data_IF_860086924659
#
_entry.id   IF_860086924659
#
_cell.length_a   1.000
_cell.length_b   1.000
_cell.length_c   1.000
_cell.angle_alpha   90.00
_cell.angle_beta   90.00
_cell.angle_gamma   90.00
#
_symmetry.space_group_name_H-M   'P 1'
#
loop_
_entity.id
_entity.type
_entity.pdbx_description
1 polymer ?
#
# COMPACT_ATOMS: atom_id res chain seq x y z
N UNK A 1 -14.54 11.72 -12.02
CA UNK A 1 -14.21 10.11 -11.14
C UNK A 1 -13.21 9.54 -11.49
N UNK A 2 -11.99 9.58 -12.27
CA UNK A 2 -10.76 9.14 -12.20
C UNK A 2 -9.81 9.37 -10.56
N UNK A 3 -10.39 10.25 -9.62
CA UNK A 3 -9.45 10.72 -8.64
C UNK A 3 -9.83 9.67 -7.59
N UNK A 4 -10.97 8.65 -7.30
CA UNK A 4 -11.53 8.01 -6.15
C UNK A 4 -10.81 6.70 -6.54
N UNK A 5 -9.79 6.31 -7.52
CA UNK A 5 -9.51 4.93 -8.13
C UNK A 5 -8.56 4.94 -7.21
N UNK A 6 -8.65 3.43 -6.04
CA UNK A 6 -7.68 3.13 -5.35
C UNK A 6 -6.18 2.65 -6.57
N UNK A 7 -5.25 2.71 -6.57
CA UNK A 7 -3.95 2.15 -7.28
C UNK A 7 -3.76 1.27 -6.39
N UNK A 8 -3.22 1.58 -5.08
CA UNK A 8 -2.81 0.17 -3.85
C UNK A 8 -2.79 0.20 -3.05
N UNK A 9 -4.05 -0.14 -2.62
CA UNK A 9 -4.73 0.02 -1.18
C UNK A 9 -4.18 -1.22 -0.59
N UNK A 10 -3.14 -0.59 0.60
CA UNK A 10 -2.26 -1.80 1.66
C UNK A 10 -3.27 -1.71 3.01
N UNK A 11 -3.65 -0.74 3.18
CA UNK A 11 -4.47 -0.38 4.74
C UNK A 11 -5.58 0.43 4.70
N UNK A 12 -6.72 0.42 5.89
CA UNK A 12 -7.51 1.24 5.45
C UNK A 12 -8.07 0.52 7.50
N UNK A 13 -8.54 2.20 7.56
CA UNK A 13 -8.97 2.59 9.11
C UNK A 13 -10.22 3.02 9.02
N UNK A 14 -11.45 2.80 9.47
CA UNK A 14 -12.85 2.90 9.96
C UNK A 14 -13.17 3.81 11.30
N UNK A 15 -13.41 5.26 11.07
CA UNK A 15 -13.38 6.10 12.35
C UNK A 15 -15.12 6.31 12.40
N UNK A 16 -15.41 7.22 13.13
CA UNK A 16 -16.92 7.12 13.44
C UNK A 16 -17.57 8.14 11.89
N UNK A 17 -17.01 8.77 11.51
CA UNK A 17 -17.60 9.37 10.26
C UNK A 17 -16.84 9.43 9.48
N UNK A 18 -15.78 8.81 9.09
CA UNK A 18 -15.15 8.72 8.17
C UNK A 18 -14.62 7.16 8.08
N UNK A 19 -14.38 6.37 6.57
CA UNK A 19 -13.08 5.42 6.46
C UNK A 19 -12.37 5.95 5.50
N UNK A 20 -10.58 5.92 5.98
CA UNK A 20 -9.90 6.14 5.42
C UNK A 20 -9.19 4.95 4.45
N UNK A 21 -8.14 5.17 3.20
CA UNK A 21 -7.89 4.27 2.58
C UNK A 21 -6.68 4.34 2.13
N UNK A 22 -5.61 3.74 2.63
CA UNK A 22 -4.14 3.95 2.28
C UNK A 22 -3.78 3.56 0.91
N UNK A 23 -3.48 4.56 -0.19
CA UNK A 23 -3.01 4.17 -1.17
C UNK A 23 -1.72 4.07 -1.35
N UNK A 24 -1.15 3.50 -1.27
CA UNK A 24 0.59 3.56 -1.91
C UNK A 24 0.96 3.47 -3.25
N UNK A 25 0.28 3.09 -4.10
CA UNK A 25 0.91 3.29 -5.51
C UNK A 25 0.60 4.72 -6.06
N UNK A 26 -0.27 5.85 -5.13
CA UNK A 26 -0.93 6.64 -5.09
C UNK A 26 -0.12 8.17 -4.23
N UNK A 27 0.53 7.27 -4.06
CA UNK A 27 1.37 8.02 -2.35
C UNK A 27 0.18 8.54 -1.88
N UNK A 28 -0.70 8.30 -1.34
CA UNK A 28 -2.03 9.26 -1.15
C UNK A 28 -3.08 8.58 0.47
N UNK A 29 -3.50 8.76 0.52
CA UNK A 29 -4.55 9.16 1.74
C UNK A 29 -6.25 9.12 0.74
N UNK A 30 -7.11 8.18 0.73
CA UNK A 30 -8.72 8.74 0.74
C UNK A 30 -9.27 8.14 1.47
N UNK A 31 -10.19 9.25 2.40
CA UNK A 31 -11.36 9.57 2.95
C UNK A 31 -12.40 9.54 2.43
N UNK A 32 -13.51 8.66 2.92
CA UNK A 32 -14.38 8.39 2.14
C UNK A 32 -15.54 9.01 3.58
N UNK A 33 -17.04 9.51 3.31
CA UNK A 33 -17.86 9.46 4.38
C UNK A 33 -18.35 8.30 4.80
N UNK A 34 -18.62 7.81 6.49
CA UNK A 34 -18.93 6.91 6.56
C UNK A 34 -19.98 6.07 5.95
N UNK A 35 -21.17 6.72 5.95
CA UNK A 35 -22.65 7.19 5.59
C UNK A 35 -23.00 6.81 4.44
N UNK A 36 -22.52 7.50 3.75
CA UNK A 36 -23.21 7.82 2.14
C UNK A 36 -22.02 7.06 1.78
N UNK A 37 -20.52 6.80 2.14
CA UNK A 37 -19.31 6.06 1.32
C UNK A 37 -19.15 7.35 0.06
N UNK A 38 -19.17 8.07 -0.08
CA UNK A 38 -18.76 9.29 -0.97
C UNK A 38 -17.47 9.87 -0.52
N UNK A 39 -16.68 10.44 -1.77
CA UNK A 39 -15.20 10.83 -1.27
C UNK A 39 -15.24 12.37 -0.38
N UNK A 40 -14.78 12.09 0.87
CA UNK A 40 -14.48 13.39 1.48
C UNK A 40 -13.55 14.06 1.44
N UNK A 41 -12.15 13.49 1.07
CA UNK A 41 -11.12 14.48 0.47
C UNK A 41 -9.99 13.41 0.36
N UNK A 42 -8.88 14.07 -0.30
CA UNK A 42 -7.37 13.20 -0.52
C UNK A 42 -6.91 14.00 -0.26
N UNK A 43 -5.39 13.16 0.64
CA UNK A 43 -4.15 13.54 0.85
C UNK A 43 -3.51 13.29 0.40
N UNK A 44 -1.72 14.15 0.44
CA UNK A 44 -0.79 13.02 -0.36
C UNK A 44 -0.65 13.20 -1.72
N UNK A 45 0.85 13.07 -2.23
CA UNK A 45 1.35 13.04 -3.49
C UNK A 45 2.77 12.39 -3.15
N UNK A 46 3.24 12.02 -4.30
CA UNK A 46 4.57 11.47 -3.98
C UNK A 46 5.72 12.71 -4.09
N UNK A 47 6.16 12.47 -2.92
CA UNK A 47 7.41 13.99 -2.47
C UNK A 47 7.54 13.55 -1.46
N UNK A 48 8.64 14.80 -0.17
CA UNK A 48 8.69 14.54 1.14
C UNK A 48 8.68 15.66 1.83
N UNK A 49 7.78 16.98 0.80
CA UNK A 49 7.32 18.01 1.59
C UNK A 49 6.36 17.88 2.16
N UNK A 50 5.68 19.21 3.00
CA UNK A 50 4.80 19.12 3.47
C UNK A 50 3.49 18.70 3.03
N UNK A 51 2.64 17.56 3.24
CA UNK A 51 1.26 17.03 2.83
C UNK A 51 1.71 16.26 1.49
N UNK A 52 3.08 16.26 1.41
CA UNK A 52 3.15 15.06 0.34
C UNK A 52 3.83 13.77 1.38
N UNK A 53 3.64 12.25 0.56
CA UNK A 53 3.93 11.03 1.23
C UNK A 53 4.91 10.41 -0.22
N UNK A 54 5.21 9.65 0.70
CA UNK A 54 6.06 8.80 0.12
C UNK A 54 5.98 6.97 0.17
N UNK A 55 5.36 6.08 -0.46
CA UNK A 55 4.93 5.03 -0.34
C UNK A 55 3.77 4.42 1.09
N UNK A 56 2.81 5.15 1.46
CA UNK A 56 2.42 5.30 2.57
C UNK A 56 1.89 3.46 2.96
N UNK A 57 2.20 2.96 4.07
CA UNK A 57 1.83 1.57 4.68
C UNK A 57 0.79 1.12 5.41
N UNK A 58 0.63 2.28 6.44
CA UNK A 58 -0.35 1.67 7.62
C UNK A 58 -0.94 3.19 8.21
N UNK A 59 -1.96 2.73 8.68
CA UNK A 59 -3.12 3.70 9.44
C UNK A 59 -3.57 3.34 11.02
N UNK A 60 -3.81 4.20 12.07
CA UNK A 60 -4.54 4.20 12.77
C UNK A 60 -5.02 5.47 13.03
N UNK A 61 -6.08 5.38 14.30
CA UNK A 61 -6.76 6.59 14.44
C UNK A 61 -6.84 6.52 15.69
N UNK A 62 -6.27 8.06 16.33
CA UNK A 62 -5.96 8.68 17.69
C UNK A 62 -7.04 8.96 17.80
N UNK A 63 -6.94 8.51 19.68
CA UNK A 63 -8.18 8.71 20.44
C UNK A 63 -8.86 10.04 20.27
N UNK A 64 -8.43 11.48 19.82
CA UNK A 64 -9.20 12.44 19.10
C UNK A 64 -10.07 12.50 18.50
N UNK A 65 -9.97 11.15 17.31
CA UNK A 65 -10.25 10.93 16.02
C UNK A 65 -8.87 11.42 14.78
N UNK A 66 -7.89 11.95 14.83
CA UNK A 66 -7.09 12.45 13.87
C UNK A 66 -6.50 11.23 13.21
N UNK A 67 -6.01 11.07 12.43
CA UNK A 67 -5.59 9.83 11.05
C UNK A 67 -4.02 9.88 11.14
N UNK A 68 -3.37 8.74 11.62
CA UNK A 68 -1.93 8.53 11.69
C UNK A 68 -1.41 7.99 9.99
N UNK A 69 -0.66 8.26 9.92
CA UNK A 69 -0.41 7.46 8.32
C UNK A 69 1.16 7.44 8.31
N UNK A 70 1.84 5.90 8.16
CA UNK A 70 2.61 5.55 8.53
C UNK A 70 3.18 6.09 6.93
N UNK A 71 4.07 7.09 6.86
CA UNK A 71 4.70 7.40 5.35
C UNK A 71 5.87 6.90 5.38
N UNK A 72 5.84 5.27 4.68
CA UNK A 72 7.12 4.46 5.22
C UNK A 72 8.35 5.11 4.50
N UNK A 73 8.47 5.21 3.37
CA UNK A 73 9.48 6.20 2.40
C UNK A 73 10.21 7.29 2.64
N UNK A 74 9.27 7.84 3.81
CA UNK A 74 10.00 9.07 4.32
C UNK A 74 10.68 8.73 6.05
N UNK A 75 10.01 7.52 6.12
CA UNK A 75 10.75 7.31 7.55
C UNK A 75 9.63 8.41 8.60
N UNK A 76 8.61 8.25 8.53
CA UNK A 76 7.25 9.29 9.31
C UNK A 76 6.30 8.89 9.57
N UNK A 77 5.65 9.13 10.55
CA UNK A 77 4.22 9.34 10.50
C UNK A 77 3.60 10.33 10.57
N UNK A 78 2.65 10.86 9.86
CA UNK A 78 1.72 12.04 9.38
C UNK A 78 0.33 11.91 9.75
N UNK A 79 0.28 13.09 10.91
CA UNK A 79 -0.44 12.76 11.53
C UNK A 79 -2.12 14.03 10.56
N UNK A 80 -2.88 13.54 10.52
CA UNK A 80 -3.81 14.52 9.61
C UNK A 80 -5.26 14.88 10.81
N UNK A 81 -5.80 15.77 10.56
CA UNK A 81 -7.18 15.83 11.06
C UNK A 81 -8.32 15.50 9.99
N UNK A 82 -9.47 14.96 10.55
CA UNK A 82 -10.52 14.50 10.20
C UNK A 82 -11.10 14.87 8.93
N UNK A 83 -10.59 16.68 9.13
CA UNK A 83 -10.95 16.89 7.50
C UNK A 83 -9.77 17.26 6.32
N UNK A 84 -8.65 16.59 6.62
CA UNK A 84 -7.69 15.93 5.61
C UNK A 84 -5.90 16.96 5.74
N UNK A 85 -6.52 17.85 6.69
CA UNK A 85 -5.67 18.97 7.20
C UNK A 85 -4.00 18.06 8.05
N UNK A 86 -3.00 18.26 7.13
CA UNK A 86 -1.90 17.64 8.17
C UNK A 86 -1.64 19.09 9.65
N UNK A 87 -1.40 17.69 10.64
CA UNK A 87 -1.13 18.46 11.89
C UNK A 87 0.35 18.71 12.00
N UNK A 88 0.83 17.21 12.35
CA UNK A 88 2.58 17.20 12.24
C UNK A 88 2.80 15.97 11.66
N UNK A 89 4.28 16.39 12.09
CA UNK A 89 5.12 15.09 11.61
C UNK A 89 6.07 14.35 12.38
N UNK A 90 6.03 12.84 12.90
CA UNK A 90 6.72 12.87 13.71
C UNK A 90 7.82 11.48 13.13
N UNK A 91 8.97 11.46 13.03
CA UNK A 91 9.94 10.78 12.60
C UNK A 91 9.87 9.56 13.36
N UNK A 92 9.94 8.44 12.65
CA UNK A 92 10.30 7.23 13.41
C UNK A 92 11.45 6.47 13.10
N UNK A 93 11.74 5.86 14.55
CA UNK A 93 13.36 4.70 13.78
C UNK A 93 13.20 3.39 12.98
N UNK A 94 13.34 3.62 11.80
CA UNK A 94 13.51 1.69 10.99
C UNK A 94 12.03 2.11 10.28
N UNK A 95 11.81 0.99 9.72
CA UNK A 95 10.55 0.49 9.34
C UNK A 95 9.35 0.48 10.48
N UNK A 96 8.83 1.39 10.27
CA UNK A 96 7.37 0.68 10.83
C UNK A 96 6.31 -0.17 9.99
N UNK A 97 5.54 -1.06 9.97
CA UNK A 97 5.16 -1.51 9.09
C UNK A 97 3.11 -1.21 9.97
N UNK A 98 3.27 -1.19 10.88
CA UNK A 98 1.95 -1.11 11.69
C UNK A 98 1.68 -0.40 12.77
N UNK A 99 0.94 0.45 13.45
CA UNK A 99 1.09 1.50 14.68
C UNK A 99 -0.81 1.29 14.96
N UNK A 100 -0.54 1.81 16.48
CA UNK A 100 -1.63 2.15 16.95
C UNK A 100 -1.47 3.02 18.24
N UNK A 101 -2.80 4.49 18.20
CA UNK A 101 -2.29 5.21 19.04
C UNK A 101 -2.90 5.00 20.18
N UNK A 102 -1.78 5.77 21.85
CA UNK A 102 -2.25 5.63 23.00
C UNK A 102 -3.27 6.91 23.15
N UNK A 103 -4.02 6.38 24.34
CA UNK A 103 -4.45 7.62 25.27
C UNK A 103 -3.31 9.10 25.83
N UNK A 104 -2.42 8.64 26.12
CA UNK A 104 -1.18 9.08 26.28
C UNK A 104 -0.57 10.11 25.53
N UNK A 105 -0.67 10.06 23.98
CA UNK A 105 -0.46 10.73 22.79
C UNK A 105 1.20 10.03 22.23
N UNK A 106 1.39 8.75 23.09
CA UNK A 106 2.52 7.66 22.07
C UNK A 106 1.64 6.92 21.45
N UNK A 107 2.47 6.29 20.59
CA UNK A 107 2.48 5.14 19.51
C UNK A 107 2.88 3.70 19.45
N UNK A 108 2.19 2.74 19.89
CA UNK A 108 2.77 1.10 19.88
C UNK A 108 2.87 0.88 18.10
N UNK A 109 4.35 0.40 17.74
CA UNK A 109 4.32 -0.43 16.57
C UNK A 109 4.71 -1.39 16.43
N UNK A 110 5.02 -1.95 15.31
CA UNK A 110 5.85 -2.91 15.11
C UNK A 110 6.82 -2.84 13.64
N UNK A 111 8.24 -2.58 14.42
CA UNK A 111 9.16 -2.47 13.93
C UNK A 111 10.28 -3.33 13.52
N UNK A 112 10.86 -3.15 12.10
CA UNK A 112 11.82 -4.14 12.10
C UNK A 112 13.27 -4.41 12.62
N UNK A 113 12.70 -4.25 14.22
CA UNK A 113 14.42 -4.06 14.84
C UNK A 113 13.73 -5.45 15.92
N UNK A 114 15.17 -5.41 16.98
CA UNK A 114 15.35 -6.54 17.68
C UNK A 114 14.53 -5.79 19.25
N UNK A 115 13.73 -5.30 19.96
CA UNK A 115 12.25 -6.50 19.52
C UNK A 115 11.64 -5.32 18.52
N UNK A 116 10.78 -6.52 18.28
CA UNK A 116 9.83 -5.91 17.15
C UNK A 116 8.68 -4.95 17.35
N UNK A 117 8.33 -4.88 18.75
CA UNK A 117 7.24 -3.86 19.21
C UNK A 117 7.83 -2.84 19.92
N UNK A 118 7.67 -1.67 19.32
CA UNK A 118 8.26 -0.06 20.00
C UNK A 118 6.81 0.64 20.82
N UNK A 119 7.15 1.24 21.64
CA UNK A 119 6.26 2.56 22.09
C UNK A 119 7.22 3.49 21.95
N UNK A 120 6.31 4.33 20.87
CA UNK A 120 7.09 5.51 20.74
C UNK A 120 6.65 6.70 20.92
N UNK A 121 6.89 7.73 21.30
CA UNK A 121 6.90 8.65 21.90
C UNK A 121 6.17 9.40 20.55
N UNK A 122 5.30 10.83 20.72
CA UNK A 122 4.50 11.66 19.76
C UNK A 122 5.53 12.24 19.47
N UNK A 123 6.59 12.77 20.03
CA UNK A 123 8.05 12.84 18.95
C UNK A 123 8.78 12.40 18.43
N UNK A 124 8.90 10.98 18.88
CA UNK A 124 9.29 10.02 17.56
C UNK A 124 10.45 9.06 18.58
N UNK A 125 10.45 9.28 19.63
CA UNK A 125 11.42 8.73 20.41
C UNK A 125 10.78 7.68 20.81
N UNK A 126 12.04 6.67 20.65
CA UNK A 126 11.56 5.45 21.38
C UNK A 126 11.28 4.82 23.20
N UNK A 127 10.20 4.99 23.65
CA UNK A 127 10.56 4.69 24.83
C UNK A 127 10.72 3.35 25.51
N UNK A 128 10.11 2.34 24.81
CA UNK A 128 10.33 1.29 24.88
C UNK A 128 10.25 0.09 24.32
N UNK A 129 10.68 -0.92 24.28
CA UNK A 129 10.90 -2.11 23.52
C UNK A 129 10.26 -3.57 23.85
N UNK A 130 9.41 -3.94 23.37
CA UNK A 130 8.76 -5.24 23.88
C UNK A 130 9.30 -6.36 23.26
N UNK A 131 9.96 -7.16 24.04
CA UNK A 131 10.38 -8.95 23.89
C UNK A 131 9.12 -9.79 23.76
N UNK A 132 8.89 -10.02 22.68
CA UNK A 132 7.21 -11.15 23.29
C UNK A 132 7.93 -11.98 23.55
N UNK A 133 7.41 -12.60 24.65
CA UNK A 133 7.68 -13.95 25.30
C UNK A 133 7.22 -15.32 24.22
N UNK A 134 8.04 -16.15 23.47
CA UNK A 134 7.36 -17.24 23.03
C UNK A 134 5.95 -17.49 23.52
N UNK A 135 5.25 -17.25 22.82
CA UNK A 135 3.93 -18.39 22.77
C UNK A 135 3.01 -18.38 21.25
N UNK A 136 3.85 -19.31 20.72
CA UNK A 136 3.28 -19.77 19.10
C UNK A 136 1.69 -20.91 19.53
N UNK A 137 0.87 -20.15 19.33
CA UNK A 137 -0.41 -20.69 19.08
C UNK A 137 -0.27 -21.48 17.99
N UNK A 138 -0.21 -23.00 17.74
CA UNK A 138 -0.85 -23.50 16.72
C UNK A 138 -2.18 -23.31 16.06
N UNK A 139 -2.02 -22.56 14.79
CA UNK A 139 -2.83 -22.78 14.03
C UNK A 139 -3.17 -23.38 12.91
N UNK A 140 -3.30 -24.46 13.69
CA UNK A 140 -3.91 -25.58 12.44
C UNK A 140 -3.22 -25.43 11.08
N UNK A 141 -2.04 -24.76 10.74
CA UNK A 141 -1.19 -25.21 9.33
C UNK A 141 -0.20 -25.15 10.05
N UNK A 142 0.92 -25.98 9.41
CA UNK A 142 2.20 -25.93 9.81
C UNK A 142 3.17 -25.19 9.58
N UNK A 143 2.84 -24.30 8.89
CA UNK A 143 4.05 -22.84 9.11
C UNK A 143 3.38 -21.20 8.64
N UNK A 144 1.81 -22.07 9.49
CA UNK A 144 1.63 -20.42 10.21
C UNK A 144 1.50 -20.29 11.23
N UNK A 145 1.95 -19.07 12.12
CA UNK A 145 2.05 -18.67 13.27
C UNK A 145 1.61 -17.21 13.27
N UNK A 146 0.71 -17.13 13.69
CA UNK A 146 0.05 -15.99 14.15
C UNK A 146 -0.17 -15.52 15.65
N UNK A 147 1.20 -14.15 15.90
CA UNK A 147 1.63 -13.42 16.88
C UNK A 147 0.46 -12.62 16.91
N UNK A 148 -0.90 -13.17 18.17
CA UNK A 148 -1.43 -12.04 18.69
C UNK A 148 -1.14 -11.54 19.84
N UNK A 149 -0.31 -10.63 20.30
CA UNK A 149 -0.12 -10.26 21.64
C UNK A 149 -1.39 -9.22 21.76
N UNK A 150 -2.65 -9.21 23.15
CA UNK A 150 -2.94 -8.42 23.23
C UNK A 150 -1.99 -7.18 24.51
N UNK A 151 -1.33 -6.64 24.00
CA UNK A 151 -0.60 -5.78 24.57
C UNK A 151 -1.70 -5.12 25.58
N UNK A 152 -1.57 -5.19 26.78
CA UNK A 152 -2.91 -4.86 27.88
C UNK A 152 -2.76 -3.34 27.81
N UNK A 153 -2.70 -2.34 26.91
CA UNK A 153 -2.95 -1.18 27.23
C UNK A 153 -4.10 -1.12 27.89
N UNK A 154 -4.43 -0.44 28.63
CA UNK A 154 -5.86 -0.22 29.15
C UNK A 154 -6.81 0.66 27.95
N UNK A 155 -6.30 0.76 26.81
CA UNK A 155 -6.74 1.56 26.00
C UNK A 155 -7.64 0.86 24.67
N UNK A 156 -7.16 -0.44 24.92
CA UNK A 156 -7.86 -1.71 24.31
C UNK A 156 -6.84 -1.47 22.63
N UNK A 157 -5.65 -1.02 22.20
CA UNK A 157 -4.62 -0.99 21.58
C UNK A 157 -4.32 -3.24 21.79
N UNK A 158 -4.40 -3.27 20.50
CA UNK A 158 -3.78 -4.70 19.83
C UNK A 158 -2.87 -4.31 18.62
N UNK A 159 -1.59 -4.24 18.78
CA UNK A 159 -0.60 -4.49 17.45
C UNK A 159 -0.33 -6.23 17.05
N UNK A 160 -0.29 -6.36 16.14
CA UNK A 160 -0.40 -8.09 16.11
C UNK A 160 0.81 -7.84 14.88
N UNK A 161 1.37 -8.51 14.51
CA UNK A 161 2.79 -9.35 13.50
C UNK A 161 2.37 -9.90 13.50
N UNK A 162 1.99 -10.64 11.97
CA UNK A 162 2.10 -12.12 11.69
C UNK A 162 3.81 -12.42 10.89
N UNK A 163 4.12 -13.00 11.65
CA UNK A 163 5.37 -13.89 11.74
C UNK A 163 5.60 -15.25 11.03
N UNK A 164 5.53 -14.93 9.17
CA UNK A 164 5.54 -16.55 9.07
C UNK A 164 7.12 -16.83 8.93
N UNK A 165 7.36 -18.27 9.71
CA UNK A 165 8.33 -19.08 10.49
C UNK A 165 8.19 -20.03 9.53
N UNK A 166 9.21 -19.71 8.23
CA UNK A 166 9.33 -20.95 7.68
C UNK A 166 10.48 -21.69 8.24
N UNK A 167 10.55 -22.94 8.48
CA UNK A 167 11.43 -23.98 8.97
C UNK A 167 13.06 -23.66 8.54
N UNK A 168 13.79 -22.18 8.45
CA UNK A 168 15.12 -22.20 8.82
C UNK A 168 15.01 -20.68 9.05
N UNK A 169 15.03 -20.09 10.08
CA UNK A 169 15.93 -19.15 10.98
C UNK A 169 16.01 -17.93 9.59
N UNK A 170 14.80 -17.53 9.10
CA UNK A 170 14.19 -16.13 8.74
C UNK A 170 13.08 -15.53 8.83
N UNK A 171 12.61 -14.56 9.38
CA UNK A 171 11.21 -14.49 9.31
C UNK A 171 10.67 -13.82 7.79
N UNK A 172 9.64 -14.58 7.41
CA UNK A 172 9.05 -13.67 5.85
C UNK A 172 7.87 -12.63 6.60
N UNK A 173 7.28 -11.98 6.32
CA UNK A 173 6.22 -11.53 6.74
C UNK A 173 4.93 -11.17 6.56
N UNK A 174 4.31 -11.89 7.08
CA UNK A 174 2.74 -11.90 7.00
C UNK A 174 1.86 -10.34 6.66
N UNK A 175 0.65 -10.31 6.42
CA UNK A 175 -0.31 -9.66 6.84
C UNK A 175 -0.50 -9.01 7.99
N UNK A 176 -0.43 -8.05 8.27
CA UNK A 176 -0.84 -6.90 9.21
C UNK A 176 -2.46 -6.67 9.89
N UNK A 177 -3.10 -6.75 10.66
CA UNK A 177 -4.34 -6.35 11.06
C UNK A 177 -4.81 -5.56 12.17
N UNK A 178 -5.01 -4.47 12.19
CA UNK A 178 -5.15 -3.62 13.19
C UNK A 178 -7.08 -3.85 13.68
N UNK A 179 -7.11 -3.86 14.61
CA UNK A 179 -8.31 -4.16 15.21
C UNK A 179 -8.77 -2.50 15.92
N UNK A 180 -9.50 -1.46 15.63
CA UNK A 180 -9.97 -0.59 16.19
C UNK A 180 -11.13 -0.59 16.70
N UNK A 181 -11.46 0.02 17.93
CA UNK A 181 -12.44 0.09 18.75
C UNK A 181 -13.95 -0.18 18.27
N UNK A 182 -15.06 -1.30 18.55
CA UNK A 182 -16.02 -1.03 18.44
C UNK A 182 -16.84 -0.73 19.17
N UNK A 183 -17.88 0.88 19.08
CA UNK A 183 -18.10 2.02 20.38
C UNK A 183 -19.43 0.93 20.77
N UNK A 184 -19.46 -0.49 20.63
CA UNK A 184 -20.84 -1.25 21.17
C UNK A 184 -20.03 -2.27 22.41
N UNK A 185 -19.99 -2.35 23.86
CA UNK A 185 -19.19 -2.69 24.71
C UNK A 185 -20.07 -4.36 24.51
N UNK A 186 -19.58 -5.01 23.51
CA UNK A 186 -20.67 -6.51 23.70
C UNK A 186 -18.96 -6.93 23.90
N UNK A 187 -19.20 -8.36 24.63
CA UNK A 187 -18.00 -8.91 25.05
C UNK A 187 -17.55 -10.09 24.25
N UNK A 188 -16.51 -10.11 24.05
CA UNK A 188 -15.89 -11.10 23.55
C UNK A 188 -15.95 -12.17 24.00
N UNK A 189 -17.09 -13.20 23.10
CA UNK A 189 -17.92 -14.69 22.98
C UNK A 189 -16.90 -15.30 22.08
N UNK A 190 -16.34 -16.93 22.99
CA UNK A 190 -15.43 -18.11 22.74
C UNK A 190 -15.97 -18.10 21.09
N UNK A 191 -15.36 -18.63 20.17
CA UNK A 191 -15.10 -19.16 18.89
C UNK A 191 -15.56 -20.71 19.28
N UNK A 192 -16.78 -21.35 18.15
CA UNK A 192 -16.89 -22.78 18.10
C UNK A 192 -16.45 -23.31 17.10
N UNK A 193 -16.26 -23.93 16.96
CA UNK A 193 -15.22 -25.45 16.50
C UNK A 193 -15.73 -25.61 15.26
N UNK A 194 -14.70 -25.70 14.25
CA UNK A 194 -14.84 -26.11 12.90
C UNK A 194 -15.21 -27.31 11.85
N UNK A 195 -16.32 -27.18 10.69
CA UNK A 195 -16.32 -27.94 9.25
C UNK A 195 -16.33 -26.79 8.58
N UNK A 196 -15.22 -27.73 7.53
CA UNK A 196 -15.66 -27.33 6.06
C UNK A 196 -15.36 -25.85 5.10
N UNK A 197 -14.40 -26.02 4.30
CA UNK A 197 -14.60 -25.66 2.96
C UNK A 197 -15.22 -24.34 1.93
N UNK A 198 -13.82 -24.23 1.60
CA UNK A 198 -13.90 -23.59 0.01
C UNK A 198 -15.13 -22.30 -0.07
N UNK A 199 -14.25 -21.00 -0.74
CA UNK A 199 -14.87 -20.36 -2.12
C UNK A 199 -15.35 -19.23 -1.69
N UNK A 200 -14.96 -18.17 -2.66
CA UNK A 200 -14.85 -16.96 -3.05
C UNK A 200 -16.37 -16.58 -3.46
N UNK A 201 -16.83 -15.47 -3.08
CA UNK A 201 -17.99 -14.80 -3.76
C UNK A 201 -19.30 -14.42 -3.46
N UNK A 202 -19.89 -13.38 -3.60
CA UNK A 202 -21.57 -13.22 -3.16
C UNK A 202 -21.97 -12.86 -1.74
N UNK A 203 -22.29 -11.68 -1.63
CA UNK A 203 -23.44 -10.96 -0.83
C UNK A 203 -24.08 -11.71 -0.44
N UNK A 204 -25.00 -12.67 0.53
CA UNK A 204 -26.04 -13.22 0.60
C UNK A 204 -26.79 -12.13 1.56
N UNK A 205 -27.64 -11.04 2.46
CA UNK A 205 -28.24 -10.96 2.96
C UNK A 205 -29.68 -12.38 3.16
N UNK A 206 -29.48 -12.70 4.25
CA UNK A 206 -30.51 -13.29 4.63
C UNK A 206 -31.59 -13.13 5.91
N UNK A 207 -31.85 -12.31 5.90
CA UNK A 207 -33.40 -12.39 6.95
C UNK A 207 -33.73 -13.44 8.28
N UNK A 208 -33.48 -12.73 9.44
CA UNK A 208 -34.07 -13.30 10.31
C UNK A 208 -35.68 -12.74 10.85
N UNK A 209 -36.64 -13.08 10.42
CA UNK A 209 -37.82 -12.72 11.47
C UNK A 209 -37.75 -13.23 12.85
N UNK A 210 -38.48 -12.64 13.52
CA UNK A 210 -38.95 -12.81 14.80
C UNK A 210 -40.95 -13.23 14.58
N UNK A 211 -40.47 -14.61 14.60
CA UNK A 211 -41.97 -15.45 15.11
C UNK A 211 -43.00 -14.71 15.58
N UNK A 212 -44.31 -14.54 15.62
CA UNK A 212 -45.09 -13.97 16.21
C UNK A 212 -45.58 -14.73 17.68
N UNK A 213 -46.03 -13.53 18.47
CA UNK A 213 -46.52 -13.99 19.75
C UNK A 213 -48.18 -13.03 19.41
N UNK A 214 -48.72 -13.91 19.45
CA UNK A 214 -50.37 -12.62 19.29
C UNK A 214 -50.92 -12.29 20.13
N UNK A 215 -51.10 -10.85 20.74
CA UNK A 215 -52.55 -10.49 21.61
C UNK A 215 -52.70 -9.29 20.99
N UNK A 216 -54.20 -9.37 20.39
CA UNK A 216 -55.17 -8.44 20.23
C UNK A 216 -55.61 -7.49 21.19
N UNK A 217 -56.24 -6.24 21.39
CA UNK A 217 -56.93 -5.74 21.71
C UNK A 217 -56.65 -4.39 21.06
N UNK A 218 -57.51 -4.15 19.85
CA UNK A 218 -58.89 -3.23 19.70
C UNK A 218 -58.97 -1.52 19.59
N UNK A 219 -58.45 -1.33 18.43
CA UNK A 219 -59.61 0.00 17.78
C UNK A 219 -59.28 1.34 18.13
N UNK A 220 -59.32 2.41 17.71
CA UNK A 220 -59.80 3.67 17.47
C UNK A 220 -59.17 4.41 16.26
N UNK A 221 -60.06 4.60 15.20
CA UNK A 221 -59.43 5.71 14.71
C UNK A 221 -60.03 7.13 15.34
N UNK A 222 -59.98 7.90 14.49
CA UNK A 222 -60.11 9.32 13.98
C UNK A 222 -59.20 11.00 14.18
N UNK A 223 -59.57 11.70 13.68
CA UNK A 223 -58.62 12.79 12.91
C UNK A 223 -58.90 14.33 13.64
N UNK A 224 -58.11 15.30 13.50
CA UNK A 224 -58.53 16.79 13.07
C UNK A 224 -56.88 17.15 12.93
N UNK A 225 -56.38 17.55 12.19
CA UNK A 225 -56.55 18.95 10.74
C UNK A 225 -56.22 20.39 11.60
N UNK A 226 -55.59 21.17 11.03
CA UNK A 226 -55.42 22.99 10.59
C UNK A 226 -55.15 23.39 11.40
N UNK A 227 -53.32 23.98 11.34
CA UNK A 227 -53.34 25.76 11.11
C UNK A 227 -51.77 25.78 10.30
N UNK A 228 -51.98 26.03 9.03
CA UNK A 228 -52.13 27.37 8.39
C UNK A 228 -50.66 28.14 9.19
N UNK A 229 -49.70 28.22 8.66
CA UNK A 229 -49.12 30.19 8.50
C UNK A 229 -48.27 30.04 7.42
N UNK A 230 -48.42 30.76 6.28
CA UNK A 230 -47.73 31.33 4.72
C UNK A 230 -46.57 32.32 5.42
N UNK A 231 -45.73 32.28 4.65
CA UNK A 231 -44.72 33.26 4.30
C UNK A 231 -44.36 33.19 3.08
N UNK A 232 -44.67 33.57 2.14
CA UNK A 232 -44.43 34.39 1.15
C UNK A 232 -43.72 35.93 1.23
N UNK A 233 -42.02 35.83 0.56
CA UNK A 233 -42.07 37.15 0.13
C UNK A 233 -40.71 36.70 -0.48
N UNK A 234 -40.97 37.27 -1.84
CA UNK A 234 -40.22 37.28 -3.34
C UNK A 234 -39.55 38.83 -2.70
N UNK A 235 -38.38 38.55 -3.07
CA UNK A 235 -37.46 39.55 -4.30
C UNK A 235 -36.49 39.67 -5.04
N UNK A 236 -37.07 40.02 -6.11
CA UNK A 236 -36.36 39.74 -7.66
C UNK A 236 -35.38 40.93 -7.58
N UNK A 237 -34.48 41.04 -7.62
CA UNK A 237 -33.75 41.85 -8.40
C UNK A 237 -32.53 41.76 -9.15
N UNK A 238 -32.99 41.81 -10.33
CA UNK A 238 -32.62 41.75 -11.61
C UNK A 238 -31.59 42.57 -11.50
N UNK A 239 -30.03 42.60 -12.34
CA UNK A 239 -29.43 43.78 -12.44
C UNK A 239 -28.21 42.81 -13.50
N UNK A 240 -28.10 44.16 -14.38
CA UNK A 240 -27.55 43.00 -16.00
C UNK A 240 -25.92 42.96 -15.76
N UNK A 241 -25.32 42.26 -16.74
CA UNK A 241 -23.99 42.05 -17.06
C UNK A 241 -23.28 43.16 -17.91
N UNK A 242 -22.41 43.50 -17.13
CA UNK A 242 -21.27 45.22 -17.43
C UNK A 242 -20.12 44.17 -18.43
N UNK A 243 -19.87 44.86 -19.49
CA UNK A 243 -18.77 44.96 -20.38
C UNK A 243 -17.68 44.93 -19.79
N UNK A 244 -16.51 44.39 -20.56
CA UNK A 244 -14.98 44.70 -20.26
C UNK A 244 -14.52 46.00 -20.46
N UNK A 245 -14.04 46.61 -19.89
CA UNK A 245 -13.06 47.74 -20.03
C UNK A 245 -11.26 47.38 -20.18
N UNK A 246 -10.92 48.07 -21.63
CA UNK A 246 -9.26 47.89 -21.55
C UNK A 246 -9.11 49.17 -20.89
N UNK A 247 -7.67 48.73 -20.29
CA UNK A 247 -6.70 49.69 -20.08
C UNK A 247 -6.45 50.54 -18.46
N UNK A 248 -5.84 49.42 -18.10
CA UNK A 248 -4.77 50.06 -16.81
C UNK A 248 -3.33 49.94 -17.19
N UNK A 249 -2.73 50.69 -17.95
CA UNK A 249 -1.14 50.96 -17.89
C UNK A 249 -0.30 50.15 -16.67
N UNK A 250 0.36 49.52 -16.50
CA UNK A 250 0.75 49.14 -14.99
C UNK A 250 2.10 48.11 -16.02
N UNK A 251 3.32 49.08 -15.27
CA UNK A 251 4.87 48.96 -15.29
C UNK A 251 5.42 47.52 -15.72
N UNK A 252 5.71 46.89 -16.67
CA UNK A 252 6.65 45.65 -16.95
C UNK A 252 8.29 45.57 -15.80
N UNK A 253 7.83 44.93 -14.83
CA UNK A 253 8.91 44.42 -14.41
C UNK A 253 9.54 43.21 -15.28
N UNK A 254 10.80 42.99 -15.29
CA UNK A 254 11.82 42.30 -16.06
C UNK A 254 11.48 41.06 -15.59
N UNK A 255 11.19 40.04 -16.75
CA UNK A 255 11.18 38.67 -16.67
C UNK A 255 12.54 38.19 -16.59
N UNK A 256 12.74 37.41 -15.70
CA UNK A 256 14.45 36.61 -15.26
C UNK A 256 14.14 35.38 -16.72
N UNK A 257 15.28 35.37 -17.39
CA UNK A 257 15.11 34.64 -18.59
C UNK A 257 14.97 33.62 -18.25
N UNK A 258 14.06 32.69 -19.13
CA UNK A 258 13.89 30.98 -19.07
C UNK A 258 14.80 30.72 -18.44
N UNK A 259 15.17 29.81 -17.53
CA UNK A 259 16.02 28.99 -17.58
C UNK A 259 16.02 28.05 -18.40
N UNK A 260 16.74 27.99 -19.06
CA UNK A 260 17.34 26.86 -20.24
C UNK A 260 16.77 25.56 -19.63
N UNK A 261 16.23 24.89 -20.73
CA UNK A 261 15.82 23.43 -20.84
C UNK A 261 16.88 22.48 -20.31
N UNK A 262 16.25 22.28 -19.30
CA UNK A 262 17.01 20.80 -18.43
C UNK A 262 17.84 20.12 -20.19
N UNK A 263 19.23 19.74 -19.76
CA UNK A 263 19.86 18.99 -21.24
C UNK A 263 18.79 17.63 -21.38
N UNK A 264 18.57 17.29 -22.43
CA UNK A 264 18.02 15.86 -22.52
C UNK A 264 18.69 14.53 -22.35
N UNK A 265 18.14 13.51 -22.04
CA UNK A 265 19.08 12.43 -21.01
C UNK A 265 20.32 12.13 -21.16
N UNK A 266 20.79 12.36 -20.08
CA UNK A 266 22.44 11.73 -20.38
C UNK A 266 22.23 9.84 -20.72
N UNK A 267 23.02 9.60 -21.15
CA UNK A 267 22.98 8.18 -21.39
C UNK A 267 22.96 8.01 -20.20
N UNK A 268 21.83 7.11 -19.67
CA UNK A 268 22.10 6.32 -18.68
C UNK A 268 22.39 5.05 -18.80
N UNK A 269 23.96 4.53 -19.07
CA UNK A 269 23.86 3.05 -19.58
C UNK A 269 23.78 2.63 -18.14
N UNK A 270 22.59 1.00 -18.39
CA UNK A 270 22.50 0.06 -17.22
C UNK A 270 23.63 -0.94 -16.92
N UNK A 271 24.06 -0.99 -15.89
CA UNK A 271 25.09 -2.15 -15.78
C UNK A 271 24.64 -2.81 -14.44
N UNK A 272 24.39 -4.66 -15.01
CA UNK A 272 24.30 -5.70 -14.09
C UNK A 272 24.95 -6.37 -13.42
N UNK A 273 24.80 -6.46 -12.22
CA UNK A 273 25.44 -7.08 -11.69
C UNK A 273 24.88 -8.75 -10.64
N UNK A 274 25.60 -9.47 -9.97
CA UNK A 274 25.18 -10.40 -8.84
C UNK A 274 25.03 -10.18 -7.26
N UNK A 275 24.05 -10.48 -6.99
CA UNK A 275 23.69 -10.77 -5.39
C UNK A 275 23.67 -12.21 -5.49
N UNK A 276 24.46 -12.78 -3.76
CA UNK A 276 24.04 -13.81 -3.68
C UNK A 276 23.17 -13.19 -2.20
N UNK A 277 22.20 -14.65 -1.45
CA UNK A 277 21.23 -14.34 -0.58
C UNK A 277 21.64 -15.55 0.03
N UNK A 278 21.40 -16.01 1.22
CA UNK A 278 21.52 -17.35 1.93
C UNK A 278 20.05 -17.28 1.55
N UNK A 279 20.18 -18.99 1.44
CA UNK A 279 18.66 -19.78 1.12
C UNK A 279 18.05 -19.64 -0.64
N UNK A 280 18.22 -18.46 -0.97
CA UNK A 280 17.99 -18.21 -2.13
C UNK A 280 19.01 -18.66 -3.39
N UNK A 281 20.07 -18.40 -3.04
CA UNK A 281 21.77 -18.57 -4.13
C UNK A 281 21.60 -17.36 -4.72
N UNK A 282 22.51 -17.27 -6.04
CA UNK A 282 22.89 -16.34 -6.61
C UNK A 282 21.80 -15.38 -7.72
N UNK A 283 21.40 -14.08 -7.42
CA UNK A 283 20.51 -13.58 -8.26
C UNK A 283 21.14 -12.19 -9.18
N UNK A 284 20.80 -11.86 -9.92
CA UNK A 284 20.53 -10.37 -10.98
C UNK A 284 20.46 -9.49 -10.28
N UNK A 285 21.51 -7.94 -9.98
CA UNK A 285 20.97 -7.45 -9.64
C UNK A 285 21.23 -5.51 -10.83
N UNK A 286 20.74 -4.73 -10.13
CA UNK A 286 21.98 -3.62 -11.09
C UNK A 286 22.31 -2.84 -10.40
N UNK A 287 23.84 -2.23 -10.91
CA UNK A 287 24.69 -1.87 -9.85
C UNK A 287 24.78 -0.86 -8.63
N UNK A 288 23.38 -1.00 -8.24
CA UNK A 288 22.90 -0.07 -7.05
C UNK A 288 22.36 -1.14 -6.59
N UNK A 289 22.51 -2.58 -6.74
CA UNK A 289 22.25 -3.89 -6.23
C UNK A 289 20.74 -4.34 -5.67
N UNK A 290 19.39 -3.46 -6.68
CA UNK A 290 18.44 -4.04 -6.59
C UNK A 290 18.40 -5.15 -7.71
N UNK A 291 17.16 -5.62 -6.90
CA UNK A 291 17.42 -7.04 -7.22
C UNK A 291 16.36 -6.92 -9.09
N UNK A 292 16.57 -7.99 -9.72
CA UNK A 292 15.80 -8.08 -11.37
C UNK A 292 15.10 -9.77 -11.18
N UNK A 293 14.09 -9.37 -11.74
CA UNK A 293 13.01 -10.26 -12.11
C UNK A 293 12.97 -10.45 -13.54
N UNK A 294 12.29 -11.76 -13.69
CA UNK A 294 11.82 -12.37 -14.81
C UNK A 294 10.03 -12.23 -14.63
N UNK A 295 9.42 -12.34 -15.93
CA UNK A 295 7.78 -12.49 -15.40
C UNK A 295 7.22 -13.62 -16.52
N UNK A 296 7.02 -14.52 -16.28
CA UNK A 296 7.05 -16.08 -16.96
C UNK A 296 5.50 -15.68 -17.65
N UNK A 297 4.98 -14.72 -17.70
CA UNK A 297 3.49 -14.30 -18.51
C UNK A 297 4.01 -13.98 -19.80
N UNK A 298 5.84 -13.01 -19.85
CA UNK A 298 6.22 -12.77 -20.70
C UNK A 298 6.26 -13.71 -22.40
N UNK A 299 5.11 -13.03 -23.19
CA UNK A 299 5.19 -13.75 -24.32
C UNK A 299 6.44 -13.90 -25.73
N UNK A 300 6.96 -15.32 -25.74
CA UNK A 300 8.06 -15.44 -27.19
C UNK A 300 7.61 -14.71 -28.00
N UNK A 301 8.52 -13.79 -29.01
CA UNK A 301 8.50 -13.26 -29.94
C UNK A 301 8.25 -14.33 -30.91
N UNK A 302 7.54 -14.03 -32.23
CA UNK A 302 7.79 -14.91 -33.49
C UNK A 302 9.32 -15.37 -33.74
N UNK A 303 9.40 -16.76 -33.48
CA UNK A 303 10.74 -16.94 -33.95
C UNK A 303 11.77 -17.34 -33.46
N UNK A 304 12.18 -17.22 -32.36
CA UNK A 304 13.14 -16.86 -31.33
C UNK A 304 13.25 -17.06 -29.81
N UNK A 305 14.14 -16.92 -29.02
CA UNK A 305 14.51 -17.71 -27.56
C UNK A 305 14.29 -15.92 -26.77
N UNK A 306 14.00 -14.38 -27.45
CA UNK A 306 13.38 -13.14 -27.06
C UNK A 306 11.83 -13.38 -26.66
N UNK A 307 11.97 -12.85 -25.52
CA UNK A 307 10.26 -12.45 -24.99
C UNK A 307 10.06 -10.97 -25.22
N UNK A 308 8.32 -10.71 -25.37
CA UNK A 308 8.25 -9.52 -25.69
C UNK A 308 7.46 -9.37 -23.84
N UNK A 309 7.62 -8.26 -23.83
CA UNK A 309 7.01 -7.76 -22.17
C UNK A 309 5.32 -7.92 -22.14
N UNK A 310 4.64 -8.62 -21.79
CA UNK A 310 3.22 -8.42 -21.48
C UNK A 310 2.76 -7.02 -20.52
N UNK A 311 3.69 -6.69 -19.31
CA UNK A 311 3.30 -6.08 -18.43
C UNK A 311 3.57 -4.77 -18.32
N UNK A 312 2.21 -4.19 -18.41
CA UNK A 312 2.04 -2.67 -18.68
C UNK A 312 0.83 -1.97 -17.43
N UNK A 313 0.84 -0.66 -17.39
CA UNK A 313 -0.25 0.09 -16.90
C UNK A 313 -0.16 -0.53 -15.65
N UNK A 314 -0.77 -0.85 -15.06
CA UNK A 314 -1.09 -1.41 -13.07
C UNK A 314 0.06 -2.32 -13.20
N UNK A 315 0.62 -3.10 -14.20
CA UNK A 315 1.98 -4.15 -13.87
C UNK A 315 2.95 -3.83 -13.61
N UNK A 316 3.46 -2.61 -14.53
CA UNK A 316 4.68 -1.76 -15.05
C UNK A 316 4.59 -0.88 -13.58
N UNK A 317 3.58 -0.55 -12.94
CA UNK A 317 3.72 0.16 -11.58
C UNK A 317 4.05 -0.84 -10.64
N UNK A 318 3.75 -2.04 -10.34
CA UNK A 318 3.93 -3.28 -9.45
C UNK A 318 5.28 -3.42 -9.62
N UNK A 319 5.71 -4.07 -10.73
CA UNK A 319 6.90 -3.96 -11.73
C UNK A 319 7.24 -3.32 -12.48
N UNK A 320 8.07 -2.68 -12.28
CA UNK A 320 8.98 -1.69 -13.25
C UNK A 320 10.02 -2.39 -14.15
N UNK A 321 9.71 -1.88 -15.55
CA UNK A 321 10.76 -2.38 -16.71
C UNK A 321 11.72 -1.71 -16.32
N UNK A 322 13.08 -2.43 -16.24
CA UNK A 322 14.39 -2.37 -16.29
C UNK A 322 14.85 -1.78 -17.68
N UNK A 323 14.50 -0.12 -18.00
CA UNK A 323 14.37 0.71 -19.09
C UNK A 323 16.24 0.74 -19.69
N UNK A 324 16.69 1.59 -20.34
CA UNK A 324 18.07 2.15 -20.77
C UNK A 324 17.61 3.09 -21.83
N UNK A 325 18.51 3.80 -22.13
CA UNK A 325 19.00 4.42 -23.43
C UNK A 325 20.37 4.38 -24.24
N UNK A 326 20.90 3.54 -23.23
CA UNK A 326 21.98 2.99 -23.61
C UNK A 326 22.37 1.73 -24.31
N UNK A 327 23.44 1.09 -24.21
CA UNK A 327 24.13 -0.69 -24.19
C UNK A 327 23.70 -0.62 -22.88
N UNK A 328 23.07 -1.98 -22.47
CA UNK A 328 23.68 -2.42 -21.22
C UNK A 328 25.10 -2.94 -20.89
N UNK A 329 25.53 -3.31 -19.71
CA UNK A 329 27.15 -4.10 -19.78
C UNK A 329 26.88 -4.54 -19.09
N UNK A 330 27.72 -6.19 -18.66
CA UNK A 330 27.78 -6.53 -17.24
C UNK A 330 28.93 -5.67 -16.55
N UNK A 331 28.72 -5.63 -15.47
CA UNK A 331 29.37 -4.57 -14.03
C UNK A 331 30.08 -6.29 -13.05
N UNK A 332 29.69 -7.56 -13.49
CA UNK A 332 30.34 -8.45 -12.66
C UNK A 332 30.66 -9.79 -13.70
N UNK A 333 31.93 -10.19 -13.60
CA UNK A 333 31.90 -11.35 -14.08
C UNK A 333 31.14 -12.33 -14.00
N UNK A 334 30.08 -12.90 -13.27
CA UNK A 334 29.60 -13.96 -13.34
C UNK A 334 28.14 -13.44 -14.08
N UNK A 335 27.87 -12.41 -14.71
CA UNK A 335 27.28 -11.75 -16.02
C UNK A 335 28.04 -12.30 -17.10
N UNK A 336 26.96 -13.10 -17.95
CA UNK A 336 27.79 -13.20 -19.52
C UNK A 336 27.02 -12.34 -20.03
N UNK A 337 28.25 -11.55 -20.58
CA UNK A 337 27.82 -10.26 -22.15
C UNK A 337 26.80 -10.70 -22.96
N UNK A 338 27.19 -12.12 -23.66
CA UNK A 338 25.97 -12.33 -24.60
C UNK A 338 24.54 -12.95 -24.62
N UNK A 339 24.38 -13.13 -23.08
CA UNK A 339 23.02 -13.09 -22.54
C UNK A 339 22.23 -11.61 -22.18
N UNK A 340 23.24 -10.51 -22.48
CA UNK A 340 22.04 -9.12 -22.11
C UNK A 340 21.93 -8.59 -24.26
N UNK A 341 20.55 -7.92 -23.79
CA UNK A 341 19.97 -7.82 -25.00
C UNK A 341 18.91 -6.83 -24.22
N UNK A 342 18.54 -6.38 -25.75
CA UNK A 342 17.56 -5.54 -25.55
C UNK A 342 16.16 -5.77 -26.21
N UNK A 343 14.64 -5.47 -25.85
CA UNK A 343 13.59 -5.41 -26.50
C UNK A 343 12.93 -4.21 -26.37
N UNK A 344 12.65 -4.14 -27.51
CA UNK A 344 11.80 -2.57 -27.69
C UNK A 344 10.03 -3.00 -27.66
N UNK A 345 9.94 -1.99 -26.50
CA UNK A 345 8.58 -2.28 -25.90
C UNK A 345 7.99 -1.58 -26.85
N UNK A 346 6.04 -1.79 -26.79
CA UNK A 346 4.87 -1.24 -26.87
C UNK A 346 4.74 0.37 -26.74
N UNK A 347 5.69 0.42 -25.54
CA UNK A 347 5.43 2.19 -25.83
C UNK A 347 6.64 2.60 -26.19
N UNK A 348 7.16 1.82 -27.08
CA UNK A 348 8.81 2.45 -27.50
C UNK A 348 10.10 2.70 -26.43
N UNK A 349 9.80 2.68 -25.47
CA UNK A 349 10.88 2.69 -24.35
C UNK A 349 11.47 0.90 -24.86
N UNK A 350 12.74 1.15 -24.46
CA UNK A 350 13.82 0.00 -24.72
C UNK A 350 14.24 -0.65 -23.64
N UNK A 351 14.12 -2.05 -23.01
CA UNK A 351 13.64 -2.61 -21.68
C UNK A 351 15.10 -3.76 -21.41
N UNK A 352 15.80 -3.58 -20.86
CA UNK A 352 16.90 -4.88 -20.95
C UNK A 352 16.39 -5.98 -20.93
N UNK A 353 16.78 -7.22 -21.66
CA UNK A 353 16.56 -8.30 -21.54
C UNK A 353 17.90 -9.16 -20.62
N UNK A 354 17.94 -10.47 -20.17
CA UNK A 354 18.80 -11.21 -19.64
C UNK A 354 18.19 -12.30 -20.74
N UNK A 355 19.22 -13.53 -21.21
CA UNK A 355 18.57 -14.91 -21.38
C UNK A 355 17.32 -14.89 -22.11
N UNK A 356 16.93 -13.27 -23.25
CA UNK A 356 15.76 -13.49 -23.91
C UNK A 356 14.92 -13.32 -22.54
N UNK A 357 15.01 -12.96 -21.55
CA UNK A 357 14.02 -12.41 -20.65
C UNK A 357 13.47 -10.86 -20.16
N UNK A 358 12.83 -10.03 -20.56
CA UNK A 358 12.55 -8.67 -19.93
C UNK A 358 12.87 -8.99 -18.63
N UNK A 359 14.09 -7.45 -18.17
CA UNK A 359 14.08 -7.28 -16.58
C UNK A 359 13.30 -6.79 -16.20
N UNK A 360 12.82 -6.76 -14.73
CA UNK A 360 12.08 -5.87 -14.31
C UNK A 360 12.12 -5.25 -12.53
N UNK A 361 12.18 -4.30 -11.72
CA UNK A 361 12.30 -4.50 -10.73
C UNK A 361 10.37 -4.95 -9.81
N UNK A 362 10.78 -4.99 -8.58
CA UNK A 362 9.77 -4.55 -7.96
C UNK A 362 10.05 -3.55 -6.62
N UNK A 363 8.21 -3.01 -6.87
CA UNK A 363 8.29 -1.82 -6.14
C UNK A 363 8.27 -1.88 -4.80
N UNK A 364 8.13 -3.10 -4.11
CA UNK A 364 7.88 -3.44 -2.67
C UNK A 364 9.92 -3.83 -2.22
N UNK A 365 10.46 -3.84 -3.28
CA UNK A 365 11.86 -4.08 -3.14
C UNK A 365 12.24 -2.39 -2.69
N UNK A 366 12.52 -2.01 -0.95
CA UNK A 366 12.70 -0.63 -1.21
C UNK A 366 14.37 -0.61 -0.73
N UNK A 367 14.96 -1.47 -0.04
CA UNK A 367 16.37 -1.74 -0.14
C UNK A 367 16.96 -2.79 -1.37
N UNK A 368 18.58 -2.34 -1.47
CA UNK A 368 19.29 -3.18 -2.36
C UNK A 368 19.34 -4.56 -1.46
N UNK A 369 18.95 -5.53 -2.42
CA UNK A 369 19.12 -6.70 -1.48
C UNK A 369 17.68 -7.16 -1.03
N UNK A 370 16.88 -6.32 -1.48
CA UNK A 370 15.76 -6.68 -0.86
C UNK A 370 14.88 -7.79 -1.91
N UNK A 371 14.66 -9.02 -1.91
CA UNK A 371 14.06 -9.60 -2.42
C UNK A 371 12.34 -10.04 -2.98
N UNK A 372 11.68 -9.30 -2.11
CA UNK A 372 10.66 -9.79 -1.88
C UNK A 372 9.85 -9.60 -3.17
N UNK A 373 9.78 -9.78 -4.31
CA UNK A 373 8.74 -10.06 -5.32
C UNK A 373 9.30 -11.59 -5.85
N UNK A 374 10.30 -12.24 -4.68
CA UNK A 374 10.26 -13.81 -5.46
C UNK A 374 9.27 -14.91 -5.13
N UNK A 375 8.55 -15.52 -6.03
CA UNK A 375 7.94 -16.35 -6.13
C UNK A 375 6.44 -15.74 -5.85
N UNK A 376 6.37 -14.22 -5.95
CA UNK A 376 5.12 -13.73 -6.30
C UNK A 376 4.19 -14.20 -7.56
N UNK A 377 2.91 -14.97 -7.67
CA UNK A 377 2.04 -14.56 -8.27
C UNK A 377 1.19 -13.79 -8.20
N UNK A 378 1.13 -12.66 -9.48
CA UNK A 378 0.42 -11.55 -10.06
C UNK A 378 0.40 -11.28 -11.23
N UNK A 379 -0.60 -10.56 -11.85
CA UNK A 379 -1.12 -9.97 -13.14
C UNK A 379 -1.28 -11.95 -14.34
N UNK A 380 -1.29 -12.61 -13.65
CA UNK A 380 -1.76 -13.93 -13.91
C UNK A 380 -0.37 -14.80 -14.46
N UNK A 381 0.48 -14.64 -13.91
CA UNK A 381 1.72 -15.55 -13.96
C UNK A 381 2.95 -15.31 -12.56
N UNK A 382 4.35 -15.96 -12.61
CA UNK A 382 4.69 -15.95 -11.19
C UNK A 382 5.73 -15.10 -11.52
N UNK A 383 6.64 -14.65 -10.81
CA UNK A 383 7.74 -13.67 -10.81
C UNK A 383 8.85 -14.36 -10.03
N UNK A 384 9.97 -14.12 -10.73
CA UNK A 384 11.10 -14.60 -10.54
C UNK A 384 12.23 -13.77 -10.64
N UNK A 385 13.06 -14.06 -9.05
CA UNK A 385 14.98 -13.83 -9.29
C UNK A 385 15.24 -14.26 -10.22
N UNK A 386 16.31 -13.06 -11.17
CA UNK A 386 17.06 -13.76 -12.24
C UNK A 386 18.55 -14.55 -12.33
N UNK A 387 18.90 -15.83 -12.27
CA UNK A 387 20.39 -16.30 -12.26
C UNK A 387 20.84 -15.85 -12.70
N UNK A 388 22.11 -16.04 -12.83
CA UNK A 388 23.47 -15.60 -13.40
C UNK A 388 23.55 -16.54 -14.54
N UNK A 389 22.70 -17.75 -14.89
CA UNK A 389 22.56 -18.53 -16.11
C UNK A 389 21.42 -17.98 -16.41
N UNK A 390 20.89 -17.21 -16.89
CA UNK A 390 19.49 -16.24 -17.06
C UNK A 390 18.46 -17.32 -16.68
N UNK A 391 18.08 -17.86 -15.83
CA UNK A 391 16.78 -18.97 -15.76
C UNK A 391 16.61 -18.31 -14.20
N UNK A 392 15.25 -18.75 -14.11
CA UNK A 392 14.43 -18.44 -13.05
C UNK A 392 14.88 -18.73 -11.71
N UNK A 393 15.31 -18.21 -11.17
CA UNK A 393 15.59 -18.69 -9.20
C UNK A 393 14.69 -19.84 -8.43
N UNK A 394 14.40 -21.04 -8.70
CA UNK A 394 13.43 -21.75 -8.77
C UNK A 394 14.45 -22.26 -7.36
N UNK A 395 13.71 -22.69 -6.07
CA UNK A 395 14.29 -23.23 -4.68
C UNK A 395 14.42 -24.75 -4.98
N UNK A 396 15.71 -24.88 -4.93
CA UNK A 396 16.01 -26.47 -5.02
C UNK A 396 15.37 -27.34 -4.13
N UNK A 397 14.17 -27.77 -4.53
CA UNK A 397 13.47 -28.78 -4.08
C UNK A 397 11.58 -28.95 -4.49
N UNK A 398 12.02 -29.52 -5.97
CA UNK A 398 10.82 -30.24 -6.11
C UNK A 398 10.99 -30.93 -7.53
N UNK A 399 11.51 -32.08 -7.14
CA UNK A 399 11.33 -32.93 -8.85
C UNK A 399 11.13 -32.63 -9.92
N UNK A 400 11.43 -32.45 -10.54
CA UNK A 400 10.81 -33.00 -12.17
C UNK A 400 10.22 -33.83 -12.21
N UNK A 401 8.49 -33.90 -12.04
CA UNK A 401 8.13 -35.29 -12.28
C UNK A 401 7.24 -35.06 -13.49
N UNK A 402 7.86 -34.99 -14.82
CA UNK A 402 7.36 -35.93 -16.09
C UNK A 402 6.08 -35.26 -16.76
#
# INVERSE_FOLDING_TARGET
MEDTLLLGPVDGVAGKDGVYAIDFQAHRVVALDRRSGTLAWIAGREGAGPGELRNPMGAALAPDGDLLVIDFGNGRVVRYRPDGSPVSTTPVPGVLSSLCALGDGSMLGAASSEPPIVRISENGTVQERYSLPWQSTEVGIPSLRVLMTPLPSRDGCVVADVVTLDGGDTPSRGRSWTAGRSGDGSRVGRPPPSHASCACGIVARASLAPRRGRRRVMRKMTPAACTVAAFLLAMVAACEPQPPDETATGEAQPVPPASEAAPGPADTAVSLDVRQKEGLGTYLTDASGRSLYLFQGDTAVAGGQQRASTCYDECAQAWPPLLVAGAPVPANPAIRAEMIGTVERRDGARQVTYNGWPLYYYARDLNPGDTNGQDVEGFGAEWYLVTPEGEPLRHEGGNDRR
#
